data_IF_874059698785
#
_entry.id   IF_874059698785
#
_cell.length_a   1.000
_cell.length_b   1.000
_cell.length_c   1.000
_cell.angle_alpha   90.00
_cell.angle_beta   90.00
_cell.angle_gamma   90.00
#
_symmetry.space_group_name_H-M   'P 1'
#
loop_
_entity.id
_entity.type
_entity.pdbx_description
1 polymer ?
#
# COMPACT_ATOMS: atom_id res chain seq x y z
N UNK A 1 -39.35 32.75 42.01
CA UNK A 1 -39.35 31.57 40.69
C UNK A 1 -37.81 31.20 40.26
N UNK A 2 -37.19 30.73 40.40
CA UNK A 2 -35.61 29.94 39.49
C UNK A 2 -36.08 29.28 38.31
N UNK A 3 -36.06 30.07 37.30
CA UNK A 3 -35.92 29.62 35.83
C UNK A 3 -34.66 28.62 35.78
N UNK A 4 -34.81 27.26 35.64
CA UNK A 4 -33.57 26.38 34.89
C UNK A 4 -33.75 26.51 33.55
N UNK A 5 -32.32 26.97 33.10
CA UNK A 5 -32.12 26.89 31.65
C UNK A 5 -31.45 25.64 31.61
N UNK A 6 -32.31 25.12 30.49
CA UNK A 6 -31.70 23.93 30.19
C UNK A 6 -30.47 24.20 28.75
N UNK A 7 -29.41 24.05 29.06
CA UNK A 7 -28.45 24.39 27.95
C UNK A 7 -28.36 23.03 26.97
N UNK A 8 -29.04 23.42 25.76
CA UNK A 8 -28.43 22.74 24.91
C UNK A 8 -27.31 22.18 24.32
N UNK A 9 -26.76 21.33 24.10
CA UNK A 9 -24.88 21.37 23.75
C UNK A 9 -25.36 20.74 22.59
N UNK A 10 -24.32 21.49 21.62
CA UNK A 10 -24.82 20.67 20.40
C UNK A 10 -23.79 19.71 19.95
N UNK A 11 -23.59 18.60 19.24
CA UNK A 11 -22.90 17.81 19.06
C UNK A 11 -22.28 18.20 17.62
N UNK A 12 -21.57 18.95 17.50
CA UNK A 12 -20.45 18.79 16.26
C UNK A 12 -20.22 17.58 16.30
N UNK A 13 -20.61 17.26 14.88
CA UNK A 13 -20.06 16.06 14.11
C UNK A 13 -19.09 16.48 13.66
N UNK A 14 -17.61 16.20 13.93
CA UNK A 14 -16.38 15.95 13.90
C UNK A 14 -16.59 15.18 12.50
N UNK A 15 -16.91 15.67 11.44
CA UNK A 15 -16.56 14.71 9.85
C UNK A 15 -15.17 15.05 9.68
N UNK A 16 -14.38 14.39 9.87
CA UNK A 16 -13.27 13.97 9.57
C UNK A 16 -13.12 14.70 8.36
N UNK A 17 -12.68 15.57 7.86
CA UNK A 17 -12.46 16.13 6.56
C UNK A 17 -11.22 15.39 6.30
N UNK A 18 -11.80 14.04 4.78
CA UNK A 18 -10.89 13.52 4.60
C UNK A 18 -10.13 14.63 3.10
N UNK A 19 -8.91 14.73 3.23
CA UNK A 19 -7.89 15.89 2.06
C UNK A 19 -8.99 15.48 0.73
N UNK A 20 -9.21 16.49 0.34
CA UNK A 20 -9.83 15.91 -1.06
C UNK A 20 -8.51 15.77 -1.63
N UNK A 21 -8.79 14.65 -2.92
CA UNK A 21 -7.66 14.49 -3.76
C UNK A 21 -6.70 15.84 -4.80
N UNK A 22 -5.75 15.86 -5.15
CA UNK A 22 -5.04 16.79 -5.14
C UNK A 22 -3.92 16.43 -6.58
N UNK A 23 -3.62 17.59 -7.19
CA UNK A 23 -2.81 17.56 -7.98
C UNK A 23 -1.39 17.78 -7.37
N UNK A 24 -0.65 16.60 -8.61
CA UNK A 24 1.18 16.69 -7.88
C UNK A 24 1.45 17.06 -9.00
N UNK A 25 2.67 17.71 -8.89
CA UNK A 25 3.53 18.22 -10.02
C UNK A 25 4.63 16.99 -10.92
N UNK A 26 3.96 15.78 -10.86
CA UNK A 26 4.82 14.80 -10.84
C UNK A 26 3.72 14.00 -11.93
N UNK A 27 2.50 15.21 -12.17
CA UNK A 27 1.61 14.73 -13.59
C UNK A 27 0.44 13.56 -12.75
N UNK A 28 0.50 13.52 -11.42
CA UNK A 28 -0.88 12.35 -10.86
C UNK A 28 -1.56 13.13 -9.64
N UNK A 29 -3.12 12.75 -9.93
CA UNK A 29 -3.97 12.93 -8.57
C UNK A 29 -3.06 11.86 -7.69
N UNK A 30 -3.52 12.70 -6.25
CA UNK A 30 -2.91 12.05 -4.97
C UNK A 30 -3.85 12.07 -4.15
N UNK A 31 -3.83 11.21 -3.38
CA UNK A 31 -5.26 11.30 -1.73
C UNK A 31 -4.31 10.89 -0.38
N UNK A 32 -4.54 11.46 0.53
CA UNK A 32 -4.04 10.98 1.72
C UNK A 32 -5.04 9.86 2.43
N UNK A 33 -4.93 8.60 2.48
CA UNK A 33 -6.17 7.72 3.14
C UNK A 33 -5.50 7.23 4.56
N UNK A 34 -5.42 8.04 5.63
CA UNK A 34 -4.56 7.83 6.52
C UNK A 34 -3.22 7.25 6.69
N UNK A 35 -2.87 6.26 7.10
CA UNK A 35 -1.42 6.09 6.64
C UNK A 35 -0.94 5.78 5.50
N UNK A 36 -2.12 5.95 3.95
CA UNK A 36 -1.55 5.80 2.87
C UNK A 36 -1.70 6.48 1.59
N UNK A 37 -0.80 6.53 0.73
CA UNK A 37 -0.84 7.48 -0.17
C UNK A 37 -1.10 6.65 -1.00
N UNK A 38 -2.10 7.21 -1.70
CA UNK A 38 -2.87 6.80 -3.02
C UNK A 38 -2.71 7.74 -4.40
N UNK A 39 -2.61 7.11 -5.36
CA UNK A 39 -1.96 7.80 -6.73
C UNK A 39 -2.55 7.28 -8.02
N UNK A 40 -3.06 8.27 -9.27
CA UNK A 40 -3.20 8.06 -10.26
C UNK A 40 -2.67 9.10 -11.01
N UNK A 41 -1.84 8.15 -11.97
CA UNK A 41 -1.36 8.93 -13.00
C UNK A 41 -2.44 10.04 -13.94
N UNK A 42 -1.90 11.02 -14.47
CA UNK A 42 -3.09 11.71 -15.70
C UNK A 42 -3.47 11.41 -16.94
N UNK A 43 -2.86 10.12 -17.01
CA UNK A 43 -2.55 9.19 -18.73
C UNK A 43 -2.37 8.11 -18.44
N UNK A 44 -2.41 7.25 -19.43
CA UNK A 44 -1.66 6.07 -19.43
C UNK A 44 -0.62 6.00 -20.55
N UNK A 45 0.26 5.21 -20.04
CA UNK A 45 1.31 5.02 -21.01
C UNK A 45 1.28 3.35 -21.22
N UNK A 46 0.86 3.05 -22.37
CA UNK A 46 0.59 1.86 -22.55
C UNK A 46 2.31 0.75 -23.17
N UNK A 47 3.27 1.57 -23.06
CA UNK A 47 4.37 1.58 -23.91
C UNK A 47 5.68 1.80 -23.00
N UNK A 48 5.18 1.96 -21.83
CA UNK A 48 5.57 2.21 -20.36
C UNK A 48 6.32 0.94 -20.40
N UNK A 49 7.54 0.78 -19.93
CA UNK A 49 8.50 -0.24 -19.09
C UNK A 49 8.31 -0.34 -18.13
N UNK A 50 7.32 0.41 -17.28
CA UNK A 50 7.48 0.24 -15.49
C UNK A 50 5.60 -0.14 -15.30
N UNK A 51 4.84 -0.65 -14.57
CA UNK A 51 3.75 -0.73 -13.60
C UNK A 51 3.48 1.08 -13.71
N UNK A 52 4.05 1.62 -13.37
CA UNK A 52 3.73 3.14 -12.94
C UNK A 52 2.94 4.03 -14.09
N UNK A 53 3.39 3.73 -14.84
CA UNK A 53 3.33 4.37 -16.30
C UNK A 53 1.37 4.34 -16.90
N UNK A 54 1.10 2.82 -16.71
CA UNK A 54 -0.04 2.42 -16.48
C UNK A 54 -1.27 2.24 -15.54
N UNK A 55 -0.47 2.29 -14.58
CA UNK A 55 -1.37 1.99 -13.17
C UNK A 55 -1.27 3.23 -12.09
N UNK A 56 -2.74 2.83 -11.61
CA UNK A 56 -3.17 3.86 -10.00
C UNK A 56 -2.52 2.76 -9.13
N UNK A 57 -2.00 3.36 -7.88
CA UNK A 57 -1.00 2.71 -7.13
C UNK A 57 -1.57 3.15 -5.90
N UNK A 58 -1.17 2.61 -4.60
CA UNK A 58 -1.39 3.09 -3.64
C UNK A 58 -0.51 2.69 -2.66
N UNK A 59 0.06 3.44 -1.32
CA UNK A 59 0.87 2.23 -0.92
C UNK A 59 1.20 3.03 0.52
N UNK A 60 1.80 2.37 1.74
CA UNK A 60 2.37 2.88 3.08
C UNK A 60 3.54 2.39 3.20
N UNK A 61 3.90 2.84 4.47
CA UNK A 61 5.37 2.86 4.44
C UNK A 61 5.89 2.41 5.48
N UNK A 62 7.29 1.98 5.81
CA UNK A 62 7.74 2.07 7.69
C UNK A 62 8.19 3.80 7.85
N UNK A 63 8.31 3.79 9.31
CA UNK A 63 8.81 5.00 9.76
C UNK A 63 10.31 5.16 9.55
N UNK A 64 11.25 4.10 9.75
CA UNK A 64 12.12 3.71 9.58
C UNK A 64 12.68 4.21 7.83
N UNK A 65 14.01 5.41 7.93
CA UNK A 65 14.32 5.62 6.50
C UNK A 65 15.66 5.28 6.45
N UNK A 66 15.94 5.04 5.32
CA UNK A 66 17.15 4.98 4.70
C UNK A 66 18.13 5.61 4.72
N UNK A 67 19.60 5.99 4.09
CA UNK A 67 20.52 7.39 3.84
C UNK A 67 19.98 8.24 2.52
N UNK A 68 18.92 7.50 1.77
CA UNK A 68 18.44 8.62 0.79
C UNK A 68 17.01 9.19 1.27
N UNK A 69 17.00 9.03 2.67
CA UNK A 69 15.82 9.36 3.52
C UNK A 69 14.20 8.84 2.28
N UNK A 70 14.12 7.92 2.12
CA UNK A 70 13.43 6.97 1.92
C UNK A 70 13.11 5.91 2.62
N UNK A 71 11.15 5.41 2.66
CA UNK A 71 11.57 4.16 3.80
C UNK A 71 12.08 3.11 3.41
N UNK A 72 12.33 2.41 4.54
CA UNK A 72 12.72 1.33 4.34
C UNK A 72 11.89 -0.03 3.96
N UNK A 73 11.13 -0.13 4.36
CA UNK A 73 9.59 -1.19 3.73
C UNK A 73 8.46 -0.40 2.99
N UNK A 74 7.75 -1.02 2.33
CA UNK A 74 6.77 -0.47 1.37
C UNK A 74 6.11 -1.46 1.59
N UNK A 75 4.34 -1.59 1.66
CA UNK A 75 3.69 -2.20 0.91
C UNK A 75 2.43 -1.47 -0.38
N UNK A 76 2.76 -1.71 -1.24
CA UNK A 76 2.07 -1.08 -2.55
C UNK A 76 0.88 -1.67 -2.56
N UNK A 77 -0.32 -1.54 -3.08
CA UNK A 77 -1.33 -2.15 -4.25
C UNK A 77 -1.06 -1.37 -5.48
N UNK A 78 -1.12 -1.99 -6.72
CA UNK A 78 -1.26 -1.45 -8.12
C UNK A 78 -2.47 -2.28 -8.72
N UNK A 79 -3.40 -0.91 -8.94
CA UNK A 79 -4.31 -1.30 -9.90
C UNK A 79 -3.79 -1.28 -11.34
N UNK A 80 -3.98 -2.13 -12.09
CA UNK A 80 -3.39 -1.77 -13.86
C UNK A 80 -4.82 -1.57 -14.17
N UNK A 81 -4.77 -0.54 -15.18
CA UNK A 81 -5.55 0.33 -15.38
C UNK A 81 -5.59 -0.46 -16.92
N UNK A 82 -5.33 -1.41 -17.64
CA UNK A 82 -5.31 -2.06 -18.62
C UNK A 82 -5.81 -3.50 -18.43
N UNK A 83 -5.91 -4.05 -17.28
CA UNK A 83 -6.86 -5.10 -17.06
C UNK A 83 -7.26 -5.02 -16.16
N UNK A 84 -7.80 -3.88 -15.28
CA UNK A 84 -8.37 -3.85 -13.92
C UNK A 84 -7.57 -4.78 -12.75
N UNK A 85 -6.70 -5.55 -13.01
CA UNK A 85 -6.33 -6.46 -12.13
C UNK A 85 -5.84 -5.51 -10.50
N UNK A 86 -5.76 -6.05 -9.67
CA UNK A 86 -4.62 -5.32 -8.18
C UNK A 86 -3.68 -6.82 -7.84
N UNK A 87 -2.40 -6.04 -8.40
CA UNK A 87 -1.07 -6.31 -7.53
C UNK A 87 -0.66 -5.67 -5.89
N UNK A 88 -0.13 -6.75 -5.33
CA UNK A 88 0.81 -6.13 -4.13
C UNK A 88 2.06 -6.11 -4.29
N UNK A 89 2.65 -5.35 -3.74
CA UNK A 89 3.93 -5.25 -4.02
C UNK A 89 4.51 -4.89 -2.57
N UNK A 90 5.35 -5.48 -2.13
CA UNK A 90 6.69 -4.91 -1.04
C UNK A 90 7.71 -4.65 -1.60
N UNK A 91 8.04 -3.33 -1.32
CA UNK A 91 9.42 -3.13 -1.13
C UNK A 91 10.51 -3.00 -0.26
N UNK A 92 11.90 -3.71 -0.37
CA UNK A 92 12.95 -3.70 1.00
C UNK A 92 14.06 -2.75 0.34
N UNK A 93 13.86 -1.43 0.72
CA UNK A 93 14.82 -0.29 0.36
C UNK A 93 16.10 0.18 1.85
N UNK A 94 16.84 -1.50 2.51
CA UNK A 94 17.58 -0.94 2.97
C UNK A 94 19.24 -0.83 2.58
N UNK A 95 19.98 0.17 3.20
CA UNK A 95 21.15 0.45 2.11
C UNK A 95 21.90 -0.36 3.00
N UNK A 96 22.28 -1.34 3.85
CA UNK A 96 23.00 -2.28 4.33
C UNK A 96 22.64 -3.52 4.60
N UNK A 97 20.99 -3.86 4.46
CA UNK A 97 20.39 -5.21 4.34
C UNK A 97 19.75 -5.62 3.26
N UNK A 98 20.37 -6.61 2.47
CA UNK A 98 19.77 -7.50 1.49
C UNK A 98 18.99 -8.50 1.89
N UNK A 99 17.72 -8.09 1.55
CA UNK A 99 16.73 -9.48 1.89
C UNK A 99 17.45 -10.88 1.43
N UNK A 100 17.39 -11.53 1.97
CA UNK A 100 17.46 -12.97 2.21
C UNK A 100 16.53 -13.84 1.34
N UNK A 101 16.73 -13.53 0.06
CA UNK A 101 15.55 -14.45 -0.75
C UNK A 101 15.96 -16.03 -0.54
N UNK A 102 16.52 -16.77 -0.21
CA UNK A 102 16.34 -17.79 0.52
C UNK A 102 15.32 -18.39 1.07
N UNK A 103 15.05 -17.31 2.22
CA UNK A 103 14.05 -17.34 3.22
C UNK A 103 12.83 -16.66 2.98
N UNK A 104 11.18 -17.26 3.06
CA UNK A 104 10.40 -16.65 2.68
C UNK A 104 9.85 -15.23 3.70
N UNK A 105 9.95 -14.02 3.04
CA UNK A 105 8.77 -12.66 3.86
C UNK A 105 7.84 -13.63 4.52
N UNK A 106 7.90 -12.81 5.79
CA UNK A 106 5.72 -13.31 6.06
C UNK A 106 5.19 -11.92 6.74
N UNK A 107 3.79 -12.11 6.37
CA UNK A 107 3.17 -10.99 6.57
C UNK A 107 2.00 -11.89 7.66
N UNK A 108 2.17 -11.00 8.92
CA UNK A 108 1.67 -11.37 10.24
C UNK A 108 0.55 -10.35 10.37
N UNK A 109 -0.60 -11.02 9.99
CA UNK A 109 -2.08 -10.47 10.87
C UNK A 109 -2.59 -10.30 11.85
N UNK A 110 -3.10 -9.78 12.82
CA UNK A 110 -3.46 -10.22 14.21
C UNK A 110 -4.50 -10.72 13.86
N UNK A 111 -4.08 -12.37 14.41
CA UNK A 111 -5.32 -13.46 14.92
C UNK A 111 -5.40 -14.25 13.90
N UNK A 112 -4.99 -14.06 12.51
CA UNK A 112 -4.54 -15.09 11.57
C UNK A 112 -3.15 -15.95 11.51
N UNK A 113 -2.84 -17.00 11.04
CA UNK A 113 -1.56 -17.82 10.42
C UNK A 113 -0.85 -16.83 9.77
N UNK A 114 0.50 -16.73 10.14
CA UNK A 114 1.72 -15.73 9.19
C UNK A 114 1.17 -16.14 7.70
N UNK A 115 0.96 -15.66 6.69
CA UNK A 115 1.60 -15.87 5.37
C UNK A 115 2.89 -15.76 4.81
N UNK A 116 3.57 -16.87 4.15
CA UNK A 116 4.58 -17.28 3.95
C UNK A 116 5.03 -16.87 2.37
N UNK A 117 5.86 -15.83 2.05
CA UNK A 117 6.26 -15.44 0.64
C UNK A 117 7.14 -15.54 0.00
N UNK A 118 7.32 -17.07 -0.47
CA UNK A 118 8.85 -17.42 -0.69
C UNK A 118 9.14 -16.72 -2.34
N UNK A 119 10.49 -16.15 -2.68
CA UNK A 119 10.73 -15.85 -3.75
C UNK A 119 10.77 -17.46 -5.33
N UNK A 120 10.29 -16.92 -6.16
CA UNK A 120 10.18 -18.05 -7.45
C UNK A 120 9.10 -18.72 -7.19
N UNK A 121 8.38 -18.58 -6.11
CA UNK A 121 7.09 -19.13 -6.34
C UNK A 121 6.00 -18.38 -5.87
N UNK A 122 5.91 -17.87 -5.11
CA UNK A 122 5.04 -16.79 -4.68
C UNK A 122 4.88 -15.23 -4.67
N UNK A 123 6.65 -15.05 -4.60
CA UNK A 123 7.09 -13.54 -5.01
C UNK A 123 7.94 -13.66 -6.18
N UNK A 124 7.95 -12.38 -6.80
CA UNK A 124 9.11 -12.11 -7.78
C UNK A 124 8.95 -10.90 -8.26
N UNK A 125 9.87 -10.59 -9.36
CA UNK A 125 10.45 -9.18 -9.72
C UNK A 125 9.70 -9.23 -10.85
N UNK A 126 9.11 -7.88 -10.64
CA UNK A 126 8.44 -7.50 -12.59
C UNK A 126 9.03 -5.85 -12.45
N UNK A 127 8.71 -5.78 -14.18
CA UNK A 127 8.88 -4.54 -14.14
C UNK A 127 10.62 -3.74 -13.77
N UNK A 128 11.16 -3.87 -14.17
CA UNK A 128 12.80 -3.48 -14.38
C UNK A 128 13.21 -3.20 -13.20
N UNK A 129 12.36 -4.03 -11.54
CA UNK A 129 12.62 -3.23 -10.21
C UNK A 129 13.62 -4.48 -9.73
N UNK A 130 14.18 -3.28 -8.75
CA UNK A 130 15.43 -4.58 -8.25
C UNK A 130 14.73 -4.79 -6.76
N UNK A 131 14.22 -4.04 -5.81
CA UNK A 131 13.74 -4.20 -4.69
C UNK A 131 12.29 -4.56 -4.32
N UNK A 132 11.58 -4.43 -4.87
CA UNK A 132 10.11 -4.24 -5.72
C UNK A 132 9.71 -6.13 -5.80
N UNK A 133 8.77 -6.64 -4.91
CA UNK A 133 8.50 -8.25 -5.00
C UNK A 133 7.27 -7.86 -4.97
N UNK A 134 6.68 -8.31 -5.83
CA UNK A 134 5.06 -8.49 -6.32
C UNK A 134 4.49 -10.26 -5.55
N UNK A 135 3.50 -10.28 -5.68
CA UNK A 135 3.03 -11.87 -4.97
C UNK A 135 2.05 -11.94 -6.55
N UNK A 136 2.89 -12.97 -6.97
CA UNK A 136 3.05 -13.83 -7.91
C UNK A 136 1.62 -14.62 -8.16
N UNK A 137 1.43 -15.30 -7.21
CA UNK A 137 0.14 -16.41 -6.69
C UNK A 137 -0.92 -15.54 -6.57
N UNK A 138 -2.24 -15.60 -7.81
CA UNK A 138 -3.17 -14.72 -7.73
C UNK A 138 -4.23 -15.34 -6.71
N UNK A 139 -4.56 -16.37 -6.33
CA UNK A 139 -5.02 -16.55 -4.94
C UNK A 139 -4.63 -15.96 -4.19
N UNK A 140 -3.46 -16.38 -3.81
CA UNK A 140 -2.83 -15.64 -2.48
C UNK A 140 -3.09 -14.28 -2.44
N UNK A 141 -2.23 -13.76 -3.58
CA UNK A 141 -2.52 -12.09 -3.57
C UNK A 141 -3.87 -11.93 -3.18
N UNK A 142 -5.43 -12.18 -3.82
CA UNK A 142 -6.16 -11.73 -3.17
C UNK A 142 -6.52 -12.53 -1.68
N UNK A 143 -5.94 -13.54 -1.08
CA UNK A 143 -6.30 -13.60 0.30
C UNK A 143 -5.53 -12.73 0.88
N UNK A 144 -4.42 -11.89 0.47
CA UNK A 144 -3.60 -11.10 1.00
C UNK A 144 -4.39 -9.80 1.21
N UNK A 145 -5.14 -9.04 0.25
CA UNK A 145 -6.01 -8.17 -0.04
C UNK A 145 -6.85 -8.29 0.68
N UNK A 146 -7.90 -9.21 0.92
CA UNK A 146 -8.53 -9.39 1.79
C UNK A 146 -8.51 -9.19 3.18
N UNK A 147 -7.44 -9.88 3.61
CA UNK A 147 -7.09 -9.79 5.34
C UNK A 147 -6.44 -8.07 5.08
N UNK A 148 -5.90 -7.58 4.22
CA UNK A 148 -5.75 -5.75 4.39
C UNK A 148 -6.84 -5.42 4.23
N UNK A 149 -7.78 -5.32 3.93
CA UNK A 149 -9.17 -4.41 3.76
C UNK A 149 -10.12 -4.97 5.32
N UNK A 150 -9.70 -5.82 5.87
CA UNK A 150 -10.44 -6.36 7.45
C UNK A 150 -9.75 -6.09 8.45
N UNK A 151 -8.02 -5.70 8.31
CA UNK A 151 -7.76 -5.76 9.48
C UNK A 151 -6.72 -4.08 9.28
N UNK A 152 -6.44 -3.48 10.76
CA UNK A 152 -6.07 -2.39 11.13
C UNK A 152 -4.31 -2.20 10.32
N UNK A 153 -3.93 -3.90 10.50
CA UNK A 153 -2.44 -3.32 10.03
C UNK A 153 -1.86 -4.78 10.15
N UNK A 154 -0.83 -4.89 9.53
CA UNK A 154 0.11 -5.86 9.67
C UNK A 154 1.75 -6.26 10.48
N UNK A 155 2.25 -7.39 10.36
CA UNK A 155 3.82 -6.97 10.49
C UNK A 155 4.66 -7.42 9.53
N UNK A 156 5.03 -6.63 9.07
CA UNK A 156 6.10 -7.11 7.63
C UNK A 156 7.70 -7.89 8.35
N UNK A 157 7.70 -9.16 8.24
CA UNK A 157 8.55 -10.14 8.39
C UNK A 157 9.72 -10.27 7.73
N UNK A 158 10.95 -9.78 7.52
CA UNK A 158 11.67 -9.51 5.98
C UNK A 158 13.08 -10.11 6.96
N UNK A 159 13.58 -11.57 6.41
CA UNK A 159 14.56 -11.82 6.58
C UNK A 159 15.79 -11.00 5.69
N UNK A 160 16.76 -11.48 6.16
CA UNK A 160 18.08 -10.37 5.38
C UNK A 160 19.35 -11.07 5.59
N UNK A 161 20.14 -11.06 5.07
CA UNK A 161 21.41 -11.28 4.43
C UNK A 161 22.35 -11.43 5.72
N UNK A 162 22.71 -12.45 6.52
CA UNK A 162 23.58 -12.27 7.80
C UNK A 162 23.17 -12.26 8.67
N UNK A 163 21.82 -12.88 8.71
CA UNK A 163 21.06 -12.15 10.15
C UNK A 163 20.71 -13.60 10.71
N UNK A 164 19.85 -14.03 12.20
CA UNK A 164 19.72 -15.38 12.22
C UNK A 164 17.79 -14.80 12.14
N UNK A 165 17.90 -13.53 12.89
CA UNK A 165 16.51 -13.05 12.98
C UNK A 165 16.15 -12.38 11.77
N UNK A 166 15.08 -12.82 11.31
CA UNK A 166 14.35 -11.65 10.38
C UNK A 166 14.28 -10.05 11.14
N UNK A 167 13.70 -8.99 10.19
CA UNK A 167 13.83 -8.07 10.71
C UNK A 167 12.30 -7.55 10.60
N UNK A 168 11.61 -7.67 11.43
CA UNK A 168 9.93 -7.11 11.66
C UNK A 168 9.78 -5.45 11.71
N UNK A 169 8.54 -5.17 10.91
CA UNK A 169 8.06 -3.71 10.65
C UNK A 169 6.53 -3.77 10.48
N UNK A 170 6.05 -2.73 11.30
CA UNK A 170 4.55 -2.90 11.34
C UNK A 170 4.02 -1.82 10.54
N UNK A 171 3.44 -2.04 9.57
CA UNK A 171 2.45 -1.29 8.51
C UNK A 171 0.96 -1.54 8.58
N UNK A 172 0.49 -0.14 8.55
CA UNK A 172 -0.62 0.15 8.92
C UNK A 172 -1.71 -0.51 7.09
N UNK A 173 -2.68 -0.91 8.11
CA UNK A 173 -3.92 -1.27 6.85
C UNK A 173 -5.00 -0.40 6.60
N UNK A 174 -5.01 1.28 7.77
CA UNK A 174 -6.26 1.57 7.78
C UNK A 174 -7.04 2.29 6.69
N UNK A 175 -5.85 2.21 5.68
CA UNK A 175 -6.42 3.46 4.10
C UNK A 175 -6.64 2.51 3.47
N UNK A 176 -6.63 0.90 3.61
CA UNK A 176 -6.90 0.12 2.29
C UNK A 176 -8.16 0.98 1.36
N UNK A 177 -8.94 0.46 2.34
CA UNK A 177 -10.56 0.56 1.51
C UNK A 177 -10.51 1.73 0.41
N UNK A 178 -10.40 3.36 1.60
CA UNK A 178 -10.21 4.44 1.04
C UNK A 178 -9.62 4.43 -0.35
N UNK A 179 -8.30 3.85 -0.28
CA UNK A 179 -7.44 3.81 -1.40
C UNK A 179 -7.74 3.00 -2.86
N UNK A 180 -8.00 2.08 -2.74
CA UNK A 180 -8.92 1.02 -3.93
C UNK A 180 -10.04 2.00 -3.98
N UNK A 181 -11.04 2.53 -3.57
CA UNK A 181 -12.09 3.42 -3.67
C UNK A 181 -11.72 4.53 -4.38
N UNK A 182 -10.23 5.00 -3.84
CA UNK A 182 -9.63 6.37 -5.00
C UNK A 182 -8.73 5.61 -6.19
N UNK A 183 -8.35 4.82 -6.36
CA UNK A 183 -8.15 3.77 -7.69
C UNK A 183 -8.92 3.23 -8.61
N UNK A 184 -9.62 3.14 -8.17
CA UNK A 184 -11.15 2.52 -8.52
C UNK A 184 -11.69 3.89 -9.35
N UNK A 185 -12.07 4.77 -8.56
CA UNK A 185 -13.01 6.14 -9.38
C UNK A 185 -12.17 6.59 -9.70
N UNK A 186 -10.30 7.16 -9.87
CA UNK A 186 -9.23 7.83 -11.38
C UNK A 186 -9.14 6.34 -11.81
N UNK A 187 -9.01 5.23 -12.42
CA UNK A 187 -8.63 4.59 -13.45
C UNK A 187 -9.37 4.68 -14.26
N UNK A 188 -10.82 4.52 -13.96
CA UNK A 188 -11.85 4.89 -15.28
C UNK A 188 -11.62 6.16 -16.98
N UNK A 189 -10.49 7.10 -16.34
CA UNK A 189 -10.49 8.20 -16.82
C UNK A 189 -9.93 8.08 -18.04
N UNK A 190 -9.68 6.68 -18.18
CA UNK A 190 -9.75 6.11 -19.31
C UNK A 190 -11.01 6.59 -21.35
N UNK A 191 -12.21 7.56 -21.08
CA UNK A 191 -12.79 7.72 -21.72
C UNK A 191 -13.03 9.26 -21.56
N UNK A 192 -11.79 9.73 -21.17
CA UNK A 192 -11.37 11.12 -21.55
C UNK A 192 -10.13 10.69 -22.89
N UNK A 193 -9.89 9.05 -23.14
CA UNK A 193 -9.05 8.97 -23.94
C UNK A 193 -9.51 8.73 -25.70
#
# INVERSE_FOLDING_TARGET
MRRSGFALVPLLFCVSAAAQPFQHSSGEYREYNRDWLAACPNFIDEEANSWYGYSCFASTASQEMNSANLPVYKLTMVLNRLDGATDIAITVAADKLSYDQSRPIQLKFTNLPPIALKMGTSLEIRDNTINQFFIADEALSATVLEHMKERNALILSVPVVGQIRPVETRLSTQGVLASLDFMSTHARKVAQY
#
